data_IF_539647919508
#
_entry.id   IF_539647919508
#
_cell.length_a   1.000
_cell.length_b   1.000
_cell.length_c   1.000
_cell.angle_alpha   90.00
_cell.angle_beta   90.00
_cell.angle_gamma   90.00
#
_symmetry.space_group_name_H-M   'P 1'
#
loop_
_entity.id
_entity.type
_entity.pdbx_description
1 polymer ?
#
# COMPACT_ATOMS: atom_id res chain seq x y z
N UNK A 1 9.63 55.13 20.24
CA UNK A 1 8.69 54.44 18.67
C UNK A 1 9.60 53.10 18.66
N UNK A 2 8.78 52.29 18.71
CA UNK A 2 9.84 50.82 18.77
C UNK A 2 9.88 50.43 17.15
N UNK A 3 10.63 50.39 16.41
CA UNK A 3 10.77 50.20 15.11
C UNK A 3 10.56 48.58 15.09
N UNK A 4 8.94 48.27 14.28
CA UNK A 4 9.06 47.06 14.06
C UNK A 4 9.77 46.54 12.57
N UNK A 5 10.38 45.44 13.36
CA UNK A 5 10.98 44.87 12.13
C UNK A 5 10.10 44.14 11.88
N UNK A 6 9.23 43.74 10.71
CA UNK A 6 8.75 42.87 9.74
C UNK A 6 8.97 41.73 9.06
N UNK A 7 8.96 40.78 10.40
CA UNK A 7 9.38 39.56 10.01
C UNK A 7 8.43 38.21 9.41
N UNK A 8 7.42 38.43 9.00
CA UNK A 8 6.00 37.67 8.59
C UNK A 8 4.96 38.27 7.67
N UNK A 9 5.24 38.30 6.37
CA UNK A 9 4.46 38.55 5.26
C UNK A 9 3.12 37.93 5.90
N UNK A 10 1.96 38.73 5.87
CA UNK A 10 0.55 38.79 5.50
C UNK A 10 -0.10 38.14 3.88
N UNK A 11 0.37 36.86 3.58
CA UNK A 11 0.06 36.88 1.67
C UNK A 11 -0.63 35.64 2.22
N UNK A 12 -1.98 35.96 1.03
CA UNK A 12 -2.52 34.21 0.78
C UNK A 12 -1.29 33.43 0.01
N UNK A 13 -1.43 32.39 0.27
CA UNK A 13 -0.49 31.32 -0.13
C UNK A 13 -1.02 31.08 -1.85
N UNK A 14 -0.55 32.36 -2.65
CA UNK A 14 -0.69 31.77 -3.62
C UNK A 14 1.06 31.39 -4.72
N UNK A 15 1.10 30.33 -5.40
CA UNK A 15 2.34 30.17 -5.80
C UNK A 15 2.61 30.88 -6.99
N UNK A 16 3.52 31.79 -6.71
CA UNK A 16 4.45 32.59 -8.25
C UNK A 16 5.17 31.61 -8.93
N UNK A 17 5.16 31.96 -9.71
CA UNK A 17 6.35 31.75 -11.07
C UNK A 17 7.05 32.58 -11.25
N UNK A 18 8.67 32.19 -10.21
CA UNK A 18 10.26 32.83 -10.84
C UNK A 18 11.07 32.37 -11.47
N UNK A 19 12.12 33.37 -12.16
CA UNK A 19 12.85 33.20 -12.30
C UNK A 19 14.31 31.78 -11.73
N UNK A 20 14.38 30.91 -12.23
CA UNK A 20 15.52 29.86 -12.48
C UNK A 20 16.42 30.38 -11.23
N UNK A 21 16.90 31.66 -11.56
CA UNK A 21 18.35 32.10 -11.41
C UNK A 21 17.92 33.38 -10.30
N UNK A 22 16.98 33.34 -10.26
CA UNK A 22 16.64 34.94 -9.81
C UNK A 22 15.24 35.06 -8.85
N UNK A 23 14.82 35.67 -8.10
CA UNK A 23 13.22 35.40 -7.29
C UNK A 23 12.75 36.53 -7.85
N UNK A 24 12.56 37.35 -9.15
CA UNK A 24 12.18 37.99 -9.97
C UNK A 24 11.01 36.95 -10.16
N UNK A 25 9.70 37.07 -10.91
CA UNK A 25 8.87 37.38 -11.28
C UNK A 25 8.98 36.78 -12.97
N UNK A 26 8.46 35.24 -13.58
CA UNK A 26 9.32 35.06 -15.01
C UNK A 26 7.70 36.00 -15.57
N UNK A 27 7.81 37.30 -15.49
CA UNK A 27 7.06 38.45 -16.24
C UNK A 27 6.66 37.79 -17.84
N UNK A 28 5.51 38.12 -18.10
CA UNK A 28 5.65 37.71 -19.70
C UNK A 28 6.10 36.35 -20.09
N UNK A 29 6.00 35.39 -19.01
CA UNK A 29 6.79 33.82 -19.52
C UNK A 29 5.27 32.90 -20.10
N UNK A 30 5.65 31.91 -20.29
CA UNK A 30 4.46 30.97 -20.81
C UNK A 30 4.87 30.34 -20.34
N UNK A 31 3.42 29.03 -19.88
CA UNK A 31 3.23 27.91 -19.32
C UNK A 31 2.50 26.79 -19.84
N UNK A 32 3.49 25.64 -20.19
CA UNK A 32 2.73 24.65 -21.11
C UNK A 32 2.79 23.50 -20.05
N UNK A 33 1.50 22.80 -20.50
CA UNK A 33 0.72 21.40 -19.89
C UNK A 33 0.62 20.35 -20.95
N UNK A 34 1.23 19.35 -20.21
CA UNK A 34 1.31 18.10 -21.26
C UNK A 34 0.85 16.65 -20.47
N UNK A 35 0.76 15.66 -21.14
CA UNK A 35 1.15 14.20 -20.84
C UNK A 35 1.74 13.88 -19.85
N UNK A 36 2.37 13.58 -18.92
CA UNK A 36 3.20 12.96 -17.91
C UNK A 36 4.66 12.16 -18.11
N UNK A 37 5.51 12.78 -18.37
CA UNK A 37 7.09 12.58 -18.86
C UNK A 37 6.98 12.50 -20.47
N UNK A 38 6.56 13.51 -20.61
CA UNK A 38 6.44 14.07 -22.14
C UNK A 38 6.90 15.11 -22.44
N UNK A 39 7.46 15.85 -23.47
CA UNK A 39 7.54 17.80 -23.87
C UNK A 39 5.93 17.84 -23.96
N UNK A 40 5.78 19.31 -23.09
CA UNK A 40 4.18 19.68 -23.07
C UNK A 40 4.41 20.84 -24.17
N UNK A 41 5.66 21.32 -24.84
CA UNK A 41 6.19 21.85 -25.67
C UNK A 41 5.30 21.56 -27.26
N UNK A 42 5.74 20.44 -27.17
CA UNK A 42 5.26 19.99 -28.16
C UNK A 42 3.30 19.46 -28.00
N UNK A 43 2.59 19.85 -29.82
CA UNK A 43 1.01 20.15 -29.05
C UNK A 43 0.54 18.79 -29.01
N UNK A 44 1.16 17.84 -29.45
CA UNK A 44 0.54 16.16 -29.57
C UNK A 44 0.78 15.80 -28.28
N UNK A 45 1.64 16.11 -27.29
CA UNK A 45 1.76 15.90 -26.13
C UNK A 45 1.03 16.80 -25.61
N UNK A 46 0.14 18.18 -25.91
CA UNK A 46 -0.61 18.81 -24.34
C UNK A 46 -1.91 17.93 -24.01
N UNK A 47 -2.27 18.35 -23.14
CA UNK A 47 -3.89 18.08 -22.86
C UNK A 47 -4.51 19.21 -22.57
N UNK A 48 -5.94 19.14 -22.49
CA UNK A 48 -6.65 19.81 -22.43
C UNK A 48 -6.22 20.60 -20.56
N UNK A 49 -6.55 22.01 -20.79
CA UNK A 49 -6.56 22.93 -19.58
C UNK A 49 -7.62 23.70 -19.58
N UNK A 50 -8.08 23.99 -18.36
CA UNK A 50 -9.63 24.56 -18.14
C UNK A 50 -9.50 25.74 -17.08
N UNK A 51 -10.43 26.72 -17.34
CA UNK A 51 -10.28 27.93 -16.44
C UNK A 51 -11.40 27.42 -15.02
N UNK A 52 -11.19 27.45 -14.11
CA UNK A 52 -11.47 27.55 -13.14
C UNK A 52 -12.24 29.02 -12.77
N UNK A 53 -13.24 28.76 -12.49
CA UNK A 53 -14.67 30.17 -11.79
C UNK A 53 -15.02 30.29 -10.95
N UNK A 54 -15.10 31.34 -10.17
CA UNK A 54 -15.66 31.64 -8.88
C UNK A 54 -16.73 30.71 -8.29
N UNK A 55 -17.52 30.36 -9.47
CA UNK A 55 -18.80 29.76 -9.57
C UNK A 55 -18.65 27.57 -9.74
N UNK A 56 -17.56 27.42 -9.70
CA UNK A 56 -16.88 26.47 -10.00
C UNK A 56 -17.19 25.77 -11.11
N UNK A 57 -17.23 26.66 -12.23
CA UNK A 57 -17.35 26.17 -13.50
C UNK A 57 -16.08 26.08 -14.29
N UNK A 58 -15.88 25.36 -15.26
CA UNK A 58 -14.61 25.32 -15.79
C UNK A 58 -14.81 25.61 -17.44
N UNK A 59 -14.16 26.35 -17.83
CA UNK A 59 -14.05 26.79 -19.52
C UNK A 59 -12.56 25.83 -19.96
N UNK A 60 -12.79 25.73 -21.43
CA UNK A 60 -11.25 25.02 -21.73
C UNK A 60 -10.97 25.99 -22.28
N UNK A 61 -8.93 26.51 -22.22
CA UNK A 61 -8.41 27.09 -22.69
C UNK A 61 -7.52 26.96 -23.21
N UNK A 62 -6.88 27.66 -24.50
CA UNK A 62 -5.36 27.52 -25.37
C UNK A 62 -4.42 27.65 -24.37
N UNK A 63 -3.62 26.72 -24.86
CA UNK A 63 -2.45 26.68 -24.60
C UNK A 63 -1.35 27.65 -25.33
N UNK A 64 0.23 28.18 -25.06
CA UNK A 64 0.26 28.23 -23.99
C UNK A 64 -0.58 29.66 -22.75
N UNK A 65 -0.37 29.06 -21.43
CA UNK A 65 -0.90 30.21 -20.40
C UNK A 65 0.20 31.09 -20.15
N UNK A 66 -0.29 32.07 -19.81
CA UNK A 66 0.48 33.69 -20.40
C UNK A 66 0.62 34.07 -18.92
N UNK A 67 2.09 34.37 -18.14
CA UNK A 67 2.67 34.86 -16.78
C UNK A 67 2.77 36.78 -16.97
N UNK A 68 1.54 36.75 -15.89
CA UNK A 68 1.85 38.32 -15.92
C UNK A 68 2.89 38.92 -15.47
N UNK A 69 3.06 40.43 -15.39
CA UNK A 69 4.41 41.15 -15.03
C UNK A 69 4.11 40.66 -13.36
N UNK A 70 3.66 40.35 -12.66
CA UNK A 70 4.02 40.32 -11.02
C UNK A 70 3.70 38.33 -10.76
N UNK A 71 3.87 37.73 -12.06
CA UNK A 71 4.34 35.76 -11.90
C UNK A 71 3.25 35.17 -11.59
N UNK A 72 2.00 36.16 -11.87
CA UNK A 72 0.98 34.77 -11.74
C UNK A 72 0.47 34.47 -13.53
N UNK A 73 -0.37 33.10 -13.19
CA UNK A 73 -0.90 32.70 -14.60
C UNK A 73 -1.96 33.77 -15.01
N UNK A 74 -2.33 34.07 -16.05
CA UNK A 74 -3.89 35.25 -15.91
C UNK A 74 -4.29 34.34 -17.58
N UNK A 75 -5.70 34.81 -17.65
CA UNK A 75 -6.71 34.95 -19.00
C UNK A 75 -7.33 35.95 -18.97
N UNK A 76 -6.88 36.59 -20.50
CA UNK A 76 -7.23 38.09 -20.66
C UNK A 76 -6.71 39.12 -19.83
N UNK A 77 -5.76 38.87 -19.14
CA UNK A 77 -4.80 39.43 -17.96
C UNK A 77 -5.26 39.64 -16.81
N UNK A 78 -5.93 39.20 -16.11
CA UNK A 78 -6.80 38.85 -14.81
C UNK A 78 -6.59 37.51 -14.46
N UNK A 79 -5.90 37.40 -13.32
CA UNK A 79 -5.41 36.43 -12.33
C UNK A 79 -6.42 35.46 -12.34
N UNK A 80 -6.08 34.26 -12.62
CA UNK A 80 -7.15 33.35 -12.95
C UNK A 80 -6.92 31.91 -12.25
N UNK A 81 -7.24 30.84 -11.75
CA UNK A 81 -7.09 29.41 -11.24
C UNK A 81 -7.20 27.98 -12.88
N UNK A 82 -6.21 27.78 -12.95
CA UNK A 82 -6.50 27.10 -14.20
C UNK A 82 -5.99 25.26 -13.65
N UNK A 83 -6.93 24.73 -14.03
CA UNK A 83 -6.80 22.73 -13.74
C UNK A 83 -6.78 22.28 -14.87
N UNK A 84 -6.90 20.93 -14.49
CA UNK A 84 -6.17 19.62 -15.43
C UNK A 84 -6.96 18.76 -14.57
N UNK A 85 -8.00 18.10 -15.39
CA UNK A 85 -8.74 16.58 -14.97
C UNK A 85 -7.73 15.49 -14.65
N UNK A 86 -6.46 15.87 -15.14
CA UNK A 86 -5.49 14.01 -14.71
C UNK A 86 -3.98 14.88 -14.61
N UNK A 87 -3.44 14.08 -13.75
CA UNK A 87 -2.06 14.29 -13.42
C UNK A 87 -0.88 14.92 -14.95
N UNK A 88 -0.65 15.89 -15.00
CA UNK A 88 0.24 16.37 -16.41
C UNK A 88 1.62 16.95 -15.81
N UNK A 89 2.37 16.68 -17.11
CA UNK A 89 4.11 17.72 -17.16
C UNK A 89 3.79 19.03 -17.16
N UNK A 90 4.87 19.89 -16.77
CA UNK A 90 4.81 21.13 -17.06
C UNK A 90 5.69 22.20 -17.20
N UNK A 91 6.21 22.51 -18.59
CA UNK A 91 7.40 23.56 -18.54
C UNK A 91 6.88 25.01 -18.57
N UNK A 92 7.92 25.74 -18.20
CA UNK A 92 7.82 27.00 -17.86
C UNK A 92 9.12 27.65 -18.60
N UNK A 93 8.67 28.88 -19.65
CA UNK A 93 9.45 29.37 -20.12
C UNK A 93 9.67 31.01 -19.87
N UNK A 94 10.49 31.92 -20.11
CA UNK A 94 10.41 33.47 -20.08
C UNK A 94 9.95 33.82 -21.69
N UNK A 95 9.62 35.32 -21.29
CA UNK A 95 9.22 35.93 -22.32
C UNK A 95 10.30 35.85 -23.35
N UNK A 96 11.72 35.58 -23.14
CA UNK A 96 12.63 35.56 -24.35
C UNK A 96 12.79 34.05 -24.72
N UNK A 97 12.21 33.05 -24.71
CA UNK A 97 12.07 31.17 -24.82
C UNK A 97 12.99 30.76 -23.95
N UNK A 98 13.51 31.13 -22.74
CA UNK A 98 14.32 30.38 -22.29
C UNK A 98 13.67 29.56 -20.95
N UNK A 99 13.71 27.96 -21.28
CA UNK A 99 12.67 26.95 -20.05
C UNK A 99 13.54 27.64 -18.50
N UNK A 100 12.77 28.04 -17.90
CA UNK A 100 13.37 28.34 -16.43
C UNK A 100 13.10 27.06 -15.62
N UNK A 101 11.62 26.29 -15.79
CA UNK A 101 11.47 25.04 -15.11
C UNK A 101 10.99 24.29 -16.06
N UNK A 102 10.95 22.44 -15.73
CA UNK A 102 10.44 21.62 -16.04
C UNK A 102 9.99 20.38 -15.17
N UNK A 103 8.73 20.04 -15.07
CA UNK A 103 8.54 18.80 -13.94
C UNK A 103 7.78 17.92 -14.95
N UNK A 104 8.78 16.60 -15.44
CA UNK A 104 7.96 15.65 -15.98
C UNK A 104 6.42 14.98 -15.30
N UNK A 105 6.39 15.31 -14.28
CA UNK A 105 5.12 15.72 -13.17
C UNK A 105 4.67 16.44 -12.60
N UNK A 106 3.81 16.95 -12.39
CA UNK A 106 3.73 18.01 -11.10
C UNK A 106 3.02 16.92 -9.75
N UNK A 107 2.20 16.08 -10.42
CA UNK A 107 1.58 15.75 -9.38
C UNK A 107 2.72 14.75 -7.93
N UNK A 108 3.98 14.49 -8.51
CA UNK A 108 4.70 14.24 -7.84
C UNK A 108 5.46 14.95 -6.82
N UNK A 109 4.94 16.53 -6.97
CA UNK A 109 5.18 17.57 -6.02
C UNK A 109 4.20 18.03 -5.02
N UNK A 110 3.04 17.51 -5.21
CA UNK A 110 1.71 17.56 -4.44
C UNK A 110 2.16 17.43 -3.13
N UNK A 111 2.22 17.97 -1.79
CA UNK A 111 2.07 17.67 -0.03
C UNK A 111 1.21 16.33 -0.27
N UNK A 112 -0.11 16.65 -0.65
CA UNK A 112 -1.05 15.60 -1.01
C UNK A 112 -0.76 13.95 -1.10
N UNK A 113 0.76 13.56 -1.78
CA UNK A 113 1.04 12.72 -2.61
C UNK A 113 1.10 11.61 -1.25
N UNK A 114 1.65 11.94 0.23
CA UNK A 114 1.82 10.90 1.15
C UNK A 114 0.81 10.18 1.42
N UNK A 115 -0.82 11.44 1.66
CA UNK A 115 -1.86 10.46 2.63
C UNK A 115 -2.05 9.33 1.12
N UNK A 116 -2.16 9.88 -0.17
CA UNK A 116 -2.63 9.03 -1.30
C UNK A 116 -1.27 7.58 -0.87
N UNK A 117 -0.46 7.53 -0.78
CA UNK A 117 0.51 6.56 -0.69
C UNK A 117 0.67 5.72 0.60
N UNK A 118 0.35 6.13 1.29
CA UNK A 118 -0.02 5.75 2.90
C UNK A 118 -1.39 5.04 2.95
N UNK A 119 -2.35 5.80 1.98
CA UNK A 119 -3.44 4.84 1.69
C UNK A 119 -3.86 3.95 0.81
N UNK A 120 -2.78 3.74 -0.05
CA UNK A 120 -2.53 2.84 -1.40
C UNK A 120 -1.91 1.27 0.04
N UNK A 121 -2.93 0.32 -0.77
CA UNK A 121 -2.52 -1.13 0.03
C UNK A 121 -1.68 -2.09 -1.13
N UNK A 122 -1.06 -1.68 -2.18
CA UNK A 122 -0.11 -1.89 -3.11
C UNK A 122 1.58 -1.86 -2.67
N UNK A 123 2.17 -3.24 -3.01
CA UNK A 123 3.49 -3.19 -2.44
C UNK A 123 3.97 -2.01 -2.51
N UNK A 124 5.00 -1.74 -1.68
CA UNK A 124 6.18 -0.78 -1.68
C UNK A 124 5.38 0.53 -1.04
N UNK A 125 4.18 0.70 -0.78
CA UNK A 125 3.03 1.85 0.20
C UNK A 125 2.78 1.43 1.22
N UNK A 126 1.82 2.00 1.93
CA UNK A 126 1.17 2.48 2.87
C UNK A 126 2.45 2.17 3.85
N UNK A 127 1.89 0.41 5.35
CA UNK A 127 3.49 0.39 6.13
C UNK A 127 4.36 0.73 5.47
N UNK A 128 4.06 -0.28 4.74
CA UNK A 128 6.44 0.02 3.67
C UNK A 128 6.88 0.84 3.99
N UNK A 129 6.17 2.09 4.11
CA UNK A 129 6.55 3.91 3.74
C UNK A 129 6.89 4.01 5.01
N UNK A 130 7.02 3.27 6.31
CA UNK A 130 6.87 4.06 7.85
C UNK A 130 7.95 3.06 8.45
N UNK A 131 9.31 3.43 8.61
CA UNK A 131 10.32 2.73 9.49
C UNK A 131 10.56 2.61 10.60
N UNK A 132 10.69 1.41 11.29
CA UNK A 132 10.59 0.87 12.83
C UNK A 132 12.08 0.66 12.94
N UNK A 133 12.23 0.98 14.41
CA UNK A 133 13.38 0.58 14.95
C UNK A 133 13.34 -0.05 16.17
N UNK A 134 13.31 -1.26 16.78
CA UNK A 134 13.06 -1.26 17.95
C UNK A 134 14.06 -0.49 19.07
N UNK A 135 13.78 -0.81 20.30
CA UNK A 135 14.76 -0.09 21.20
C UNK A 135 16.14 -0.96 21.67
N UNK A 136 16.93 -1.08 21.78
CA UNK A 136 18.28 -1.37 22.31
C UNK A 136 19.58 -1.74 21.08
N UNK A 137 20.77 -2.04 22.01
CA UNK A 137 21.50 -1.41 21.03
C UNK A 137 21.55 -2.78 20.29
N UNK A 138 22.46 -2.39 19.03
CA UNK A 138 22.41 -3.44 17.84
C UNK A 138 21.24 -3.99 17.28
N UNK A 139 20.12 -3.35 17.50
CA UNK A 139 18.78 -3.10 16.83
C UNK A 139 19.10 -2.49 15.54
N UNK A 140 18.18 -3.00 14.26
CA UNK A 140 18.75 -2.66 12.85
C UNK A 140 17.05 -1.48 12.60
N UNK A 141 17.22 -0.57 11.27
CA UNK A 141 15.52 -0.20 11.01
C UNK A 141 15.17 -1.15 10.10
N UNK A 142 13.90 -1.41 10.11
CA UNK A 142 13.71 -1.93 9.09
C UNK A 142 12.22 -1.23 8.53
N UNK A 143 10.76 -1.77 8.14
CA UNK A 143 9.46 -1.01 7.45
C UNK A 143 8.90 -1.70 8.49
N UNK A 144 7.61 -1.06 8.91
CA UNK A 144 6.42 -1.53 9.83
C UNK A 144 5.69 -2.78 8.72
N UNK A 145 5.66 -2.72 7.82
CA UNK A 145 5.69 -4.15 6.96
C UNK A 145 6.14 -4.94 6.96
N UNK A 146 7.28 -4.94 7.22
CA UNK A 146 8.46 -6.12 7.55
C UNK A 146 8.11 -6.82 8.70
N UNK A 147 7.94 -5.77 9.30
CA UNK A 147 7.72 -5.50 11.29
C UNK A 147 6.71 -7.00 11.57
N UNK A 148 5.06 -6.26 10.76
CA UNK A 148 3.84 -6.51 10.67
C UNK A 148 3.83 -8.27 10.09
N UNK A 149 4.35 -8.54 9.10
CA UNK A 149 4.52 -9.98 8.28
C UNK A 149 5.15 -10.79 9.19
N UNK A 150 5.98 -10.63 10.37
CA UNK A 150 6.77 -11.82 11.22
C UNK A 150 5.02 -12.48 11.57
N UNK A 151 3.96 -12.08 12.25
CA UNK A 151 2.74 -12.52 12.23
C UNK A 151 1.76 -12.56 11.66
N UNK A 152 1.61 -13.31 10.72
CA UNK A 152 0.32 -14.27 10.13
C UNK A 152 -0.75 -14.43 10.60
N UNK A 153 -1.31 -14.08 10.66
CA UNK A 153 -3.58 -14.52 11.73
C UNK A 153 -4.00 -15.20 10.85
N UNK A 154 -5.38 -16.24 10.88
CA UNK A 154 -6.42 -16.39 10.22
C UNK A 154 -7.08 -15.20 9.17
N UNK A 155 -7.40 -14.33 9.68
CA UNK A 155 -8.04 -12.93 9.66
C UNK A 155 -7.51 -12.33 8.74
N UNK A 156 -6.05 -12.15 8.72
CA UNK A 156 -5.33 -11.70 7.17
C UNK A 156 -5.53 -12.76 5.70
N UNK A 157 -5.74 -13.67 5.85
CA UNK A 157 -6.72 -14.67 4.63
C UNK A 157 -8.26 -14.60 4.70
N UNK A 158 -8.53 -13.62 5.43
CA UNK A 158 -10.32 -13.10 5.44
C UNK A 158 -11.29 -13.80 6.55
N UNK A 159 -10.49 -14.62 7.33
CA UNK A 159 -11.72 -15.49 8.51
C UNK A 159 -12.34 -14.40 9.24
N UNK A 160 -13.09 -14.83 9.73
CA UNK A 160 -14.31 -14.08 11.05
C UNK A 160 -13.74 -14.00 11.92
N UNK A 161 -13.70 -15.51 12.51
CA UNK A 161 -13.59 -16.15 13.63
C UNK A 161 -14.37 -15.97 14.66
N UNK A 162 -15.55 -15.44 14.82
CA UNK A 162 -16.53 -14.90 15.36
C UNK A 162 -17.76 -16.40 15.89
N UNK A 163 -17.15 -17.52 16.00
CA UNK A 163 -18.01 -18.80 16.12
C UNK A 163 -19.23 -19.30 15.05
N UNK A 164 -19.35 -18.36 14.22
CA UNK A 164 -20.50 -18.55 13.52
C UNK A 164 -20.48 -18.63 11.95
N UNK A 165 -19.57 -17.75 11.67
CA UNK A 165 -19.30 -17.43 10.41
C UNK A 165 -18.23 -18.97 9.73
N UNK A 166 -18.87 -19.02 8.29
CA UNK A 166 -17.78 -20.60 7.68
C UNK A 166 -16.51 -19.87 7.31
N UNK A 167 -15.34 -20.28 7.69
CA UNK A 167 -13.83 -19.65 7.23
C UNK A 167 -13.43 -20.71 6.56
N UNK A 168 -14.53 -22.01 6.16
CA UNK A 168 -13.67 -22.70 5.42
C UNK A 168 -12.26 -22.20 4.31
N UNK A 169 -13.17 -21.35 3.48
CA UNK A 169 -11.61 -20.68 2.54
C UNK A 169 -10.82 -19.91 2.94
N UNK A 170 -10.79 -19.45 3.84
CA UNK A 170 -10.08 -18.51 5.07
C UNK A 170 -8.92 -19.40 5.40
N UNK A 171 -9.51 -20.78 6.06
CA UNK A 171 -8.49 -21.49 6.68
C UNK A 171 -7.42 -22.92 5.38
N UNK A 172 -8.40 -22.72 4.14
CA UNK A 172 -7.30 -23.02 3.14
C UNK A 172 -6.86 -22.21 2.70
N UNK A 173 -7.11 -20.96 2.02
CA UNK A 173 -6.02 -19.94 1.98
C UNK A 173 -4.65 -19.64 2.71
N UNK A 174 -5.05 -19.33 4.33
CA UNK A 174 -4.24 -19.39 5.21
C UNK A 174 -3.10 -21.37 5.21
N UNK A 175 -3.75 -22.10 4.88
CA UNK A 175 -2.68 -23.57 4.41
C UNK A 175 -1.74 -23.30 3.69
N UNK A 176 -2.63 -23.10 2.26
CA UNK A 176 -1.76 -22.81 1.25
C UNK A 176 -0.26 -21.82 1.06
N UNK A 177 -1.13 -20.83 1.57
CA UNK A 177 0.35 -19.70 2.25
C UNK A 177 1.33 -20.08 3.28
N UNK A 178 1.06 -20.95 4.36
CA UNK A 178 1.79 -21.23 4.90
C UNK A 178 2.56 -22.61 4.41
N UNK A 179 2.14 -23.19 3.43
CA UNK A 179 3.12 -24.64 2.86
C UNK A 179 3.41 -23.91 1.84
N UNK A 180 3.60 -22.65 1.57
CA UNK A 180 4.38 -22.11 0.20
C UNK A 180 5.48 -21.31 0.48
N UNK A 181 5.51 -20.77 2.02
CA UNK A 181 6.22 -19.74 2.88
C UNK A 181 7.05 -20.76 3.99
N UNK A 182 6.43 -21.37 4.12
CA UNK A 182 7.04 -21.97 5.69
C UNK A 182 6.33 -21.08 6.84
N UNK A 183 5.78 -20.34 6.51
CA UNK A 183 5.34 -19.28 7.82
C UNK A 183 4.35 -19.99 8.48
N UNK A 184 4.47 -19.92 9.78
CA UNK A 184 3.25 -20.12 10.87
C UNK A 184 1.83 -19.29 10.40
N UNK A 185 0.88 -19.95 10.58
CA UNK A 185 -0.58 -19.05 10.79
C UNK A 185 -1.02 -18.99 12.46
N UNK A 186 -0.99 -18.03 13.27
CA UNK A 186 -2.07 -17.59 13.89
C UNK A 186 -3.36 -17.86 14.38
N UNK A 187 -4.22 -18.08 15.26
CA UNK A 187 -5.78 -18.16 15.87
C UNK A 187 -5.43 -17.03 16.77
N UNK A 188 -5.81 -15.93 16.81
CA UNK A 188 -6.32 -14.57 17.09
C UNK A 188 -6.93 -15.00 18.47
N UNK A 189 -6.61 -14.19 19.62
CA UNK A 189 -7.05 -14.47 21.03
C UNK A 189 -8.49 -14.39 20.92
N UNK A 190 -9.45 -15.45 21.91
CA UNK A 190 -10.79 -15.38 22.25
C UNK A 190 -11.58 -15.55 21.02
N UNK A 191 -11.33 -15.77 19.67
CA UNK A 191 -11.93 -16.16 18.35
C UNK A 191 -11.83 -17.44 17.99
N UNK A 192 -12.86 -17.86 17.51
CA UNK A 192 -13.36 -19.69 16.69
C UNK A 192 -13.72 -19.26 15.65
N UNK A 193 -13.14 -20.15 14.07
CA UNK A 193 -13.34 -20.59 13.21
C UNK A 193 -13.74 -21.66 12.44
N UNK A 194 -14.96 -21.62 12.19
CA UNK A 194 -15.78 -22.15 12.12
C UNK A 194 -15.26 -22.82 10.77
N UNK A 195 -15.86 -24.39 10.52
CA UNK A 195 -15.72 -24.96 9.00
C UNK A 195 -16.35 -26.31 8.77
N UNK A 196 -17.11 -25.88 7.77
CA UNK A 196 -18.24 -26.70 6.95
C UNK A 196 -17.60 -28.09 6.31
N UNK A 197 -16.20 -28.05 5.70
CA UNK A 197 -15.69 -28.71 4.83
C UNK A 197 -14.16 -28.59 4.91
N UNK A 198 -13.48 -29.87 4.32
CA UNK A 198 -12.18 -30.26 4.64
C UNK A 198 -11.42 -29.14 4.18
N UNK A 199 -10.42 -29.09 6.04
CA UNK A 199 -9.10 -28.19 5.75
C UNK A 199 -7.89 -28.91 4.95
N UNK A 200 -7.61 -28.43 3.73
CA UNK A 200 -6.46 -29.02 2.91
C UNK A 200 -5.33 -28.57 3.75
N UNK A 201 -5.31 -29.02 5.14
CA UNK A 201 -3.82 -28.76 5.60
C UNK A 201 -2.71 -29.70 5.42
N UNK A 202 -1.99 -30.49 4.20
CA UNK A 202 -0.88 -31.08 3.29
C UNK A 202 -0.95 -30.72 1.92
N UNK A 203 0.04 -30.15 0.99
CA UNK A 203 -0.27 -29.85 -0.23
C UNK A 203 0.17 -31.34 -1.09
N UNK A 204 -0.64 -31.82 -1.90
CA UNK A 204 -0.81 -32.86 -2.40
C UNK A 204 0.49 -33.29 -3.44
N UNK A 205 1.06 -31.99 -3.64
CA UNK A 205 2.41 -31.72 -5.24
C UNK A 205 3.39 -31.80 -4.45
N UNK A 206 3.90 -31.40 -3.27
CA UNK A 206 5.01 -30.63 -2.75
C UNK A 206 4.87 -31.16 -1.07
N UNK A 207 4.07 -32.37 -0.64
CA UNK A 207 3.87 -33.10 0.69
C UNK A 207 4.41 -31.77 1.83
N UNK A 208 4.46 -30.71 1.58
CA UNK A 208 4.26 -29.35 2.59
C UNK A 208 3.57 -29.99 3.63
N UNK A 209 3.68 -29.62 4.64
CA UNK A 209 2.14 -29.07 5.94
C UNK A 209 2.10 -27.72 5.97
N UNK A 210 0.83 -27.33 6.66
CA UNK A 210 0.17 -26.13 7.05
C UNK A 210 0.93 -25.89 8.82
N UNK A 211 1.62 -24.75 8.86
CA UNK A 211 1.68 -24.61 10.55
C UNK A 211 0.59 -23.81 10.86
N UNK A 212 -0.40 -23.95 11.82
CA UNK A 212 -1.55 -23.62 12.74
C UNK A 212 -0.70 -23.66 14.06
N UNK A 213 -0.82 -22.28 14.72
CA UNK A 213 -0.88 -22.36 16.28
C UNK A 213 -1.96 -21.44 16.59
N UNK A 214 -2.31 -21.61 18.01
CA UNK A 214 -3.74 -21.06 18.64
C UNK A 214 -2.97 -20.20 19.87
N UNK A 215 -3.73 -18.66 19.90
CA UNK A 215 -3.65 -18.35 20.81
C UNK A 215 -3.81 -18.79 22.01
N UNK A 216 -2.26 -18.69 22.77
CA UNK A 216 -2.39 -19.39 24.20
C UNK A 216 -2.26 -20.67 24.47
N UNK A 217 -1.77 -21.22 25.53
CA UNK A 217 -1.03 -22.77 25.89
C UNK A 217 -2.49 -23.90 25.55
N UNK A 218 -3.88 -23.38 25.57
CA UNK A 218 -4.56 -24.66 26.04
C UNK A 218 -6.27 -24.41 24.90
N UNK A 219 -6.42 -23.02 24.15
CA UNK A 219 -7.67 -22.88 23.43
C UNK A 219 -7.65 -23.42 22.14
N UNK A 220 -8.92 -24.51 21.51
CA UNK A 220 -9.05 -24.82 20.90
C UNK A 220 -9.72 -23.95 19.78
N UNK A 221 -9.21 -23.17 18.82
CA UNK A 221 -9.84 -22.35 17.87
C UNK A 221 -10.49 -22.48 16.63
N UNK A 222 -10.53 -23.93 16.24
CA UNK A 222 -11.22 -24.65 14.81
C UNK A 222 -12.35 -25.56 15.58
N UNK A 223 -13.39 -25.31 14.56
CA UNK A 223 -14.51 -25.52 15.18
C UNK A 223 -15.11 -26.29 13.63
N UNK A 224 -14.98 -27.62 14.01
CA UNK A 224 -15.48 -27.93 12.72
C UNK A 224 -17.36 -28.33 12.80
N UNK A 225 -18.11 -28.56 12.26
CA UNK A 225 -19.58 -29.00 11.75
C UNK A 225 -19.45 -30.09 11.42
N UNK A 226 -19.35 -30.99 12.34
CA UNK A 226 -19.51 -32.64 12.68
C UNK A 226 -19.09 -33.17 13.19
N UNK A 227 -18.44 -34.60 12.91
CA UNK A 227 -17.41 -35.17 13.63
C UNK A 227 -15.93 -35.07 13.24
N UNK A 228 -15.04 -34.36 14.30
CA UNK A 228 -13.41 -33.81 13.79
C UNK A 228 -13.09 -34.85 12.58
N UNK A 229 -13.15 -36.23 12.72
CA UNK A 229 -12.44 -37.22 11.55
C UNK A 229 -12.97 -36.75 10.33
N UNK A 230 -13.95 -36.87 10.22
CA UNK A 230 -14.78 -36.13 8.67
C UNK A 230 -14.66 -34.85 8.51
N UNK A 231 -13.92 -33.48 9.47
CA UNK A 231 -13.62 -32.26 8.99
C UNK A 231 -12.00 -31.92 9.21
N UNK A 232 -11.21 -32.48 9.48
CA UNK A 232 -9.77 -32.56 9.27
C UNK A 232 -9.52 -33.92 8.23
N UNK A 233 -9.55 -33.56 7.47
CA UNK A 233 -8.88 -34.74 5.85
C UNK A 233 -7.52 -34.73 6.22
N UNK A 234 -7.08 -35.52 7.17
CA UNK A 234 -5.70 -35.81 6.86
C UNK A 234 -5.40 -36.72 5.81
N UNK A 235 -5.17 -36.28 4.66
CA UNK A 235 -4.46 -37.34 3.59
C UNK A 235 -3.62 -38.51 3.43
N UNK A 236 -4.30 -39.43 3.14
CA UNK A 236 -2.91 -40.20 2.56
C UNK A 236 -2.44 -40.33 1.45
N UNK A 237 -1.33 -40.62 1.66
CA UNK A 237 -0.52 -41.21 0.46
C UNK A 237 0.32 -42.16 0.60
N UNK A 238 0.12 -43.16 -0.58
CA UNK A 238 0.40 -44.35 -0.49
C UNK A 238 0.21 -45.65 0.88
N UNK A 239 -0.83 -45.63 1.17
CA UNK A 239 -1.91 -46.46 2.66
C UNK A 239 -0.94 -46.24 3.49
N UNK A 240 -0.46 -45.16 3.91
CA UNK A 240 0.83 -44.84 4.94
C UNK A 240 -0.51 -43.40 6.07
N UNK A 241 -1.30 -43.76 6.41
CA UNK A 241 -1.92 -42.72 7.64
C UNK A 241 -0.86 -42.41 8.06
N UNK A 242 -0.64 -40.70 7.73
CA UNK A 242 0.80 -39.97 8.32
C UNK A 242 0.10 -39.28 9.80
N UNK A 243 -0.27 -40.48 10.31
CA UNK A 243 -1.19 -39.99 11.98
C UNK A 243 0.60 -39.48 12.58
N UNK A 244 0.41 -37.72 13.02
CA UNK A 244 0.99 -37.51 13.90
C UNK A 244 0.21 -36.22 14.14
N UNK A 245 -0.86 -35.69 14.07
CA UNK A 245 -1.82 -34.65 15.15
C UNK A 245 -1.40 -35.07 16.42
N UNK A 246 -0.40 -33.75 16.81
CA UNK A 246 -0.19 -34.04 18.48
C UNK A 246 -1.55 -33.35 18.86
N UNK A 247 -2.55 -34.14 19.43
CA UNK A 247 -3.44 -33.65 20.24
C UNK A 247 -3.05 -33.58 21.85
N UNK A 248 -2.35 -32.19 21.72
CA UNK A 248 -2.06 -31.78 23.52
C UNK A 248 -3.02 -31.04 24.34
N UNK A 249 -4.23 -31.72 24.79
CA UNK A 249 -5.55 -31.41 25.06
C UNK A 249 -6.34 -30.60 23.73
N UNK A 250 -6.94 -29.90 23.40
CA UNK A 250 -8.04 -30.38 22.31
C UNK A 250 -7.70 -29.28 21.34
N UNK A 251 -6.05 -29.18 21.43
CA UNK A 251 -5.73 -28.39 20.15
C UNK A 251 -5.13 -29.01 19.16
N UNK A 252 -4.83 -28.59 17.86
CA UNK A 252 -4.09 -29.50 16.59
C UNK A 252 -2.66 -28.52 16.71
N UNK A 253 -1.52 -29.42 16.73
CA UNK A 253 -0.20 -29.29 16.38
C UNK A 253 0.01 -29.81 15.00
N UNK A 254 0.51 -29.10 14.64
CA UNK A 254 1.15 -29.96 13.33
C UNK A 254 2.46 -29.80 12.78
N UNK A 255 3.38 -30.44 13.74
CA UNK A 255 5.15 -30.82 13.71
C UNK A 255 5.31 -31.66 12.59
N UNK A 256 6.31 -30.68 12.03
CA UNK A 256 7.27 -31.42 10.62
C UNK A 256 7.54 -32.67 12.15
N UNK A 257 7.88 -34.10 10.55
CA UNK A 257 8.69 -35.12 11.75
C UNK A 257 9.26 -35.20 10.70
N UNK A 258 10.83 -35.54 10.27
CA UNK A 258 11.92 -36.07 9.76
C UNK A 258 11.71 -37.42 9.98
N UNK A 259 11.97 -38.55 8.69
CA UNK A 259 11.62 -40.10 8.85
C UNK A 259 12.55 -40.38 9.91
N UNK A 260 12.20 -40.68 11.09
CA UNK A 260 13.08 -41.78 12.15
C UNK A 260 13.31 -43.13 11.10
N UNK A 261 14.88 -43.03 10.68
CA UNK A 261 15.33 -44.90 10.21
C UNK A 261 14.49 -45.78 11.08
N UNK A 262 14.33 -46.86 10.61
CA UNK A 262 13.66 -48.33 10.98
C UNK A 262 14.13 -48.53 11.92
N UNK A 263 13.69 -49.27 12.86
CA UNK A 263 14.61 -49.95 13.93
C UNK A 263 15.12 -51.13 13.65
N UNK A 264 16.33 -50.83 13.88
CA UNK A 264 17.46 -51.87 14.08
C UNK A 264 16.61 -53.25 14.78
N UNK A 265 16.53 -54.53 13.90
CA UNK A 265 16.28 -56.11 14.14
C UNK A 265 17.47 -56.31 15.49
N UNK A 266 16.88 -56.99 16.16
CA UNK A 266 17.38 -57.43 17.08
C UNK A 266 17.96 -59.18 16.06
#
# INVERSE_FOLDING_TARGET
>A
MTDITANVIVSMPSQLFTMARSFKAVAKGKIYIGKIDTDPVNPENQIPVYLEREDGTHIQVPQPIVINAAGYPVYNGQIAKFVTVQGHSMAVYDAYGTQQFYYPNVLKYDPDQLQVKLADPSDGFGDSLVAVKQPGDGTVARTVHDKMAENYTFEDFGAKGDWVTDDTASLNAAALFSQTTGNTIYGSAQKGYKFTSGIQLVNQTTNVSAKFEGAGRERCFLVPVGSMDAAIKIWVLDGVLLDRVRYSGRCLKVSKYELMDSPVTL
#
